data_IF_466847837625
#
_entry.id   IF_466847837625
#
_cell.length_a   1.000
_cell.length_b   1.000
_cell.length_c   1.000
_cell.angle_alpha   90.00
_cell.angle_beta   90.00
_cell.angle_gamma   90.00
#
_symmetry.space_group_name_H-M   'P 1'
#
loop_
_entity.id
_entity.type
_entity.pdbx_description
1 polymer ?
#
# COMPACT_ATOMS: atom_id res chain seq x y z
N UNK A 1 18.20 -27.92 1.15
CA UNK A 1 17.79 -28.76 0.34
C UNK A 1 16.00 -29.30 1.30
N UNK A 2 16.20 -29.49 1.98
CA UNK A 2 14.48 -30.21 2.25
C UNK A 2 13.99 -28.86 2.74
N UNK A 3 14.41 -27.79 3.44
CA UNK A 3 13.82 -26.40 3.35
C UNK A 3 13.06 -26.35 2.32
N UNK A 4 13.51 -26.51 1.26
CA UNK A 4 12.37 -26.43 -0.22
C UNK A 4 11.54 -26.68 -0.03
N UNK A 5 11.41 -28.00 0.77
CA UNK A 5 10.23 -28.89 0.35
C UNK A 5 9.15 -27.72 1.46
N UNK A 6 9.91 -28.26 2.45
CA UNK A 6 8.84 -27.59 3.71
C UNK A 6 8.33 -26.46 3.41
N UNK A 7 8.78 -25.41 3.14
CA UNK A 7 8.41 -23.62 2.88
C UNK A 7 7.06 -23.93 1.98
N UNK A 8 7.18 -24.41 1.10
CA UNK A 8 5.85 -24.58 0.43
C UNK A 8 4.77 -25.33 0.98
N UNK A 9 4.69 -26.43 1.98
CA UNK A 9 3.39 -26.49 3.03
C UNK A 9 3.25 -25.68 3.88
N UNK A 10 4.45 -24.71 4.47
CA UNK A 10 4.48 -23.91 5.59
C UNK A 10 3.34 -22.30 4.92
N UNK A 11 4.27 -21.92 4.23
CA UNK A 11 4.35 -21.06 3.93
C UNK A 11 2.71 -20.62 2.98
N UNK A 12 2.26 -19.39 3.05
CA UNK A 12 0.62 -18.99 3.30
C UNK A 12 0.76 -17.87 1.87
N UNK A 13 0.07 -17.59 0.80
CA UNK A 13 -0.21 -16.23 0.41
C UNK A 13 -0.90 -15.21 0.84
N UNK A 14 -0.47 -14.43 0.99
CA UNK A 14 -1.04 -13.43 1.27
C UNK A 14 -1.50 -11.61 0.46
N UNK A 15 -2.16 -11.32 0.51
CA UNK A 15 -2.27 -9.91 -0.48
C UNK A 15 -2.23 -8.51 0.40
N UNK A 16 -1.35 -7.57 0.30
CA UNK A 16 -1.17 -6.48 0.45
C UNK A 16 -1.46 -5.18 0.02
N UNK A 17 -2.71 -4.64 0.59
CA UNK A 17 -2.77 -3.40 0.04
C UNK A 17 -2.53 -2.34 1.07
N UNK A 18 -1.63 -1.72 0.35
CA UNK A 18 -0.64 -0.32 0.65
C UNK A 18 -1.25 0.87 0.36
N UNK A 19 -1.53 1.97 0.97
CA UNK A 19 -1.70 3.23 0.66
C UNK A 19 -0.87 4.10 1.64
N UNK A 20 0.07 5.23 0.10
CA UNK A 20 0.77 5.54 0.99
C UNK A 20 0.34 7.28 0.23
N UNK A 21 0.34 7.73 1.09
CA UNK A 21 0.18 9.30 1.29
C UNK A 21 1.05 10.57 1.64
N UNK A 22 1.05 11.52 1.24
CA UNK A 22 2.03 12.48 1.94
C UNK A 22 1.61 12.94 3.30
N UNK A 23 2.18 13.13 4.56
CA UNK A 23 2.04 13.55 5.58
C UNK A 23 1.44 15.18 5.36
N UNK A 24 0.02 15.64 6.40
CA UNK A 24 -0.46 16.47 5.81
C UNK A 24 -0.14 17.99 6.06
N UNK A 25 1.54 17.95 6.77
CA UNK A 25 2.21 19.42 6.72
C UNK A 25 2.80 19.04 5.87
N UNK A 26 2.88 18.29 4.27
CA UNK A 26 3.59 18.79 3.85
C UNK A 26 2.18 19.15 1.88
N UNK A 27 2.96 19.91 1.53
CA UNK A 27 2.01 20.32 -0.15
C UNK A 27 2.33 19.50 -0.62
N UNK A 28 0.88 19.03 -0.68
CA UNK A 28 1.09 18.01 -2.26
C UNK A 28 0.38 18.60 -3.32
N UNK A 29 1.59 18.91 -4.33
CA UNK A 29 1.37 19.86 -5.45
C UNK A 29 0.43 19.31 -6.45
N UNK A 30 0.26 18.00 -6.40
CA UNK A 30 -0.61 17.38 -7.59
C UNK A 30 -2.23 17.41 -6.78
N UNK A 31 -1.83 17.57 -5.85
CA UNK A 31 -3.76 17.35 -4.91
C UNK A 31 -4.34 19.01 -5.54
N UNK A 32 -3.40 19.72 -4.83
CA UNK A 32 -3.72 21.24 -5.16
C UNK A 32 -3.71 21.54 -6.74
N UNK A 33 -3.00 21.02 -7.94
CA UNK A 33 -3.39 20.65 -9.00
C UNK A 33 -5.36 20.60 -9.37
N UNK A 34 -4.96 19.31 -8.85
CA UNK A 34 -6.36 19.00 -9.22
C UNK A 34 -7.70 19.67 -8.77
N UNK A 35 -7.55 19.71 -7.65
CA UNK A 35 -8.16 21.02 -6.76
C UNK A 35 -8.66 22.27 -7.83
N UNK A 36 -7.46 23.20 -8.17
CA UNK A 36 -7.50 24.21 -8.84
C UNK A 36 -8.50 23.76 -10.33
N UNK A 37 -8.39 22.70 -10.78
CA UNK A 37 -8.40 22.08 -12.08
C UNK A 37 -10.17 21.94 -12.04
N UNK A 38 -10.72 21.05 -10.41
CA UNK A 38 -11.84 21.03 -10.25
C UNK A 38 -12.66 22.22 -10.28
N UNK A 39 -12.27 23.34 -9.53
CA UNK A 39 -12.63 24.53 -9.44
C UNK A 39 -12.53 25.32 -10.70
N UNK A 40 -11.60 24.88 -11.86
CA UNK A 40 -12.22 25.48 -12.81
C UNK A 40 -13.79 24.63 -13.85
N UNK A 41 -13.81 23.70 -13.37
CA UNK A 41 -14.92 23.20 -13.84
C UNK A 41 -16.64 23.56 -13.05
N UNK A 42 -16.31 24.44 -12.59
CA UNK A 42 -16.95 24.84 -11.44
C UNK A 42 -17.52 23.83 -10.44
N UNK A 43 -16.92 23.27 -10.25
CA UNK A 43 -17.35 22.26 -8.68
C UNK A 43 -16.35 23.21 -7.42
N UNK A 44 -17.11 23.90 -6.93
CA UNK A 44 -16.42 24.74 -6.08
C UNK A 44 -16.65 24.23 -4.42
N UNK A 45 -17.56 22.84 -4.68
CA UNK A 45 -17.52 22.59 -3.01
C UNK A 45 -16.71 21.68 -2.65
N UNK A 46 -15.76 21.02 -3.64
CA UNK A 46 -14.52 20.50 -3.65
C UNK A 46 -13.61 20.69 -2.86
N UNK A 47 -12.61 20.54 -1.61
CA UNK A 47 -11.73 20.89 -1.50
C UNK A 47 -10.69 20.09 -1.01
N UNK A 48 -9.51 20.76 -0.53
CA UNK A 48 -8.31 19.62 0.41
C UNK A 48 -7.87 18.50 -0.45
N UNK A 49 -8.02 18.40 -1.77
CA UNK A 49 -7.91 17.43 -2.70
C UNK A 49 -6.13 16.84 -2.25
N UNK A 50 -6.13 15.79 -2.19
CA UNK A 50 -4.72 14.66 -1.73
C UNK A 50 -4.70 13.69 -2.78
N UNK A 51 -3.79 13.64 -2.94
CA UNK A 51 -3.21 12.59 -4.09
C UNK A 51 -2.03 11.62 -3.69
N UNK A 52 -2.75 10.03 -3.60
CA UNK A 52 -1.90 9.31 -2.93
C UNK A 52 -1.33 8.22 -3.75
N UNK A 53 -0.64 7.21 -3.52
CA UNK A 53 -0.60 6.08 -4.17
C UNK A 53 -1.44 4.21 -3.40
N UNK A 54 -1.39 3.49 -4.32
CA UNK A 54 -2.35 2.47 -3.94
C UNK A 54 -1.51 1.14 -4.43
N UNK A 55 -0.94 0.74 -3.56
CA UNK A 55 0.12 -0.86 -4.26
C UNK A 55 -0.71 -1.52 -3.65
N UNK A 56 -0.84 -2.88 -4.83
CA UNK A 56 -1.14 -4.25 -4.44
C UNK A 56 0.14 -4.83 -4.85
N UNK A 57 0.21 -5.56 -3.79
CA UNK A 57 1.14 -6.74 -3.83
C UNK A 57 0.82 -8.30 -2.96
N UNK A 58 1.24 -9.54 -3.71
CA UNK A 58 1.28 -10.83 -2.57
C UNK A 58 2.57 -11.05 -1.94
N UNK A 59 2.41 -11.59 -0.98
CA UNK A 59 3.47 -12.13 0.08
C UNK A 59 3.52 -13.30 0.56
N UNK A 60 4.25 -14.32 0.35
CA UNK A 60 4.94 -15.50 0.78
C UNK A 60 4.88 -15.19 1.94
N UNK A 61 4.53 -15.72 2.82
CA UNK A 61 5.08 -15.95 4.67
C UNK A 61 4.17 -17.09 5.85
N UNK A 62 4.91 -17.45 6.55
CA UNK A 62 4.22 -18.69 7.56
C UNK A 62 2.93 -17.99 7.59
N UNK A 63 2.85 -17.19 8.32
CA UNK A 63 1.71 -16.52 9.01
C UNK A 63 1.43 -14.85 8.93
N UNK A 64 0.62 -14.29 9.03
CA UNK A 64 0.17 -13.22 8.61
C UNK A 64 1.12 -11.68 9.22
N UNK A 65 1.45 -12.30 11.20
CA UNK A 65 2.63 -11.04 11.63
C UNK A 65 3.63 -11.77 10.58
N UNK A 66 4.30 -12.29 10.05
CA UNK A 66 5.17 -12.16 9.46
C UNK A 66 5.16 -11.31 8.10
N UNK A 67 4.07 -11.72 7.48
CA UNK A 67 3.66 -10.79 6.17
C UNK A 67 3.59 -9.78 6.26
N UNK A 68 3.12 -9.66 7.41
CA UNK A 68 2.99 -7.83 7.62
C UNK A 68 4.61 -7.28 8.23
N UNK A 69 4.87 -7.75 8.77
CA UNK A 69 6.87 -7.05 9.08
C UNK A 69 7.52 -6.86 7.92
N UNK A 70 7.43 -8.36 6.77
CA UNK A 70 7.62 -8.17 5.44
C UNK A 70 7.66 -7.00 4.61
N UNK A 71 6.20 -6.63 4.84
CA UNK A 71 5.37 -5.69 3.95
C UNK A 71 6.08 -4.30 4.45
N UNK A 72 6.15 -4.32 6.03
CA UNK A 72 6.65 -3.02 5.78
C UNK A 72 8.30 -2.58 6.54
N UNK A 73 9.09 -3.52 6.27
CA UNK A 73 9.77 -3.26 5.48
C UNK A 73 10.32 -3.03 4.25
N UNK A 74 9.39 -3.41 2.98
CA UNK A 74 9.19 -3.09 1.78
C UNK A 74 8.86 -1.52 1.53
N UNK A 75 8.23 -1.29 2.31
CA UNK A 75 7.69 0.24 2.61
C UNK A 75 8.65 0.85 3.06
N UNK A 76 9.88 0.65 4.01
CA UNK A 76 10.57 1.45 4.35
C UNK A 76 11.45 1.54 3.79
N UNK A 77 11.87 0.25 2.74
CA UNK A 77 13.20 0.69 2.11
C UNK A 77 13.16 1.56 0.41
N UNK A 78 11.65 1.19 -0.02
CA UNK A 78 11.45 1.41 -1.54
C UNK A 78 10.06 1.77 -1.49
N UNK A 79 9.15 1.69 -0.80
CA UNK A 79 7.34 1.80 -1.54
C UNK A 79 7.25 3.49 -1.09
N UNK A 80 7.76 3.34 -0.03
CA UNK A 80 7.48 5.07 0.21
C UNK A 80 8.99 6.07 1.06
N UNK A 81 8.81 7.17 1.09
CA UNK A 81 9.03 7.71 1.66
C UNK A 81 8.87 8.00 2.89
N UNK A 82 9.61 7.58 4.42
CA UNK A 82 9.20 7.41 5.63
C UNK A 82 9.71 9.19 6.23
N UNK A 83 10.17 9.79 5.44
CA UNK A 83 10.50 11.36 6.03
C UNK A 83 8.85 11.97 5.35
N UNK A 84 8.22 12.00 4.31
CA UNK A 84 7.36 12.34 4.14
C UNK A 84 6.37 12.16 3.69
N UNK A 85 6.06 10.72 3.93
CA UNK A 85 4.78 9.54 3.73
C UNK A 85 4.26 8.72 4.96
N UNK A 86 3.25 8.88 4.67
CA UNK A 86 2.61 8.27 6.01
C UNK A 86 2.28 6.49 5.06
N UNK A 87 2.56 5.49 5.33
CA UNK A 87 1.29 3.92 4.67
C UNK A 87 0.26 3.17 6.18
N UNK A 88 -0.71 3.23 5.10
CA UNK A 88 -1.73 2.77 5.80
C UNK A 88 -1.50 1.13 5.04
N UNK A 89 -1.47 -0.09 5.86
CA UNK A 89 -1.08 -1.45 5.31
C UNK A 89 -2.36 -2.24 5.55
N UNK A 90 -3.12 -2.79 5.02
CA UNK A 90 -4.32 -4.20 4.72
C UNK A 90 -3.96 -5.02 4.16
N UNK A 91 -3.21 -6.11 5.18
CA UNK A 91 -3.10 -7.84 4.94
C UNK A 91 -4.39 -8.74 4.97
N UNK A 92 -4.62 -9.44 4.11
CA UNK A 92 -5.68 -10.32 3.99
C UNK A 92 -4.83 -11.77 3.70
N UNK A 93 -4.88 -12.99 4.01
CA UNK A 93 -4.78 -14.35 3.84
C UNK A 93 -5.62 -14.61 1.95
N UNK A 94 -4.92 -14.44 0.88
CA UNK A 94 -5.36 -14.60 -0.05
C UNK A 94 -6.04 -16.33 0.10
N UNK A 95 -6.94 -16.45 -0.46
CA UNK A 95 -8.08 -17.40 -0.59
C UNK A 95 -7.21 -18.64 -1.82
N UNK A 96 -7.48 -20.05 -1.64
CA UNK A 96 -6.98 -20.97 -2.54
C UNK A 96 -8.24 -21.18 -3.05
N UNK A 97 -7.53 -20.95 -4.83
CA UNK A 97 -8.09 -21.29 -5.64
C UNK A 97 -9.19 -19.75 -6.02
N UNK A 98 -8.76 -18.36 -5.57
CA UNK A 98 -9.69 -17.34 -5.71
C UNK A 98 -8.65 -16.65 -6.88
N UNK A 99 -7.65 -17.15 -7.25
CA UNK A 99 -7.02 -16.20 -7.80
C UNK A 99 -7.33 -15.77 -9.34
N UNK A 100 -7.76 -16.70 -10.08
CA UNK A 100 -8.41 -16.72 -10.83
C UNK A 100 -8.42 -14.92 -11.62
#
# INVERSE_FOLDING_TARGET
MIQILLPCKLMKTYTASIIVSLRRAILDVQGKAVENALHSLHMQGMANVRIGKHIELDVLAPDIDTARSTVEEACAKLLANPVMEDVRIDIAEKAVGASA
#
